data_IF_084938979874
#
_entry.id   IF_084938979874
#
_cell.length_a   1.000
_cell.length_b   1.000
_cell.length_c   1.000
_cell.angle_alpha   90.00
_cell.angle_beta   90.00
_cell.angle_gamma   90.00
#
_symmetry.space_group_name_H-M   'P 1'
#
loop_
_entity.id
_entity.type
_entity.pdbx_description
1 polymer ?
#
# COMPACT_ATOMS: atom_id res chain seq x y z
N UNK A 1 7.50 -47.43 8.53
CA UNK A 1 6.44 -47.08 8.63
C UNK A 1 5.95 -46.53 9.67
N UNK A 2 6.45 -46.95 10.53
CA UNK A 2 5.44 -46.64 12.21
C UNK A 2 6.62 -45.24 12.51
N UNK A 3 8.15 -45.16 12.00
CA UNK A 3 9.02 -43.87 12.50
C UNK A 3 8.38 -42.99 11.82
N UNK A 4 7.99 -43.16 10.56
CA UNK A 4 7.36 -41.82 10.01
C UNK A 4 5.87 -41.62 10.70
N UNK A 5 5.22 -42.16 11.05
CA UNK A 5 4.61 -41.66 11.82
C UNK A 5 4.53 -41.11 13.51
N UNK A 6 4.97 -42.02 13.96
CA UNK A 6 5.61 -41.55 15.34
C UNK A 6 6.48 -39.67 15.08
N UNK A 7 6.99 -39.06 13.99
CA UNK A 7 8.17 -38.27 13.96
C UNK A 7 6.79 -37.41 12.98
N UNK A 8 5.61 -37.54 12.27
CA UNK A 8 4.64 -36.61 11.91
C UNK A 8 3.88 -35.94 13.17
N UNK A 9 3.20 -37.10 13.93
CA UNK A 9 3.06 -36.53 15.00
C UNK A 9 3.61 -35.84 16.38
N UNK A 10 5.02 -36.25 16.18
CA UNK A 10 5.72 -35.27 17.69
C UNK A 10 6.00 -33.73 16.64
N UNK A 11 5.77 -33.61 15.22
CA UNK A 11 6.00 -32.50 14.42
C UNK A 11 4.88 -31.32 14.91
N UNK A 12 3.20 -32.61 14.67
CA UNK A 12 2.17 -32.25 14.72
C UNK A 12 2.06 -31.52 15.87
N UNK A 13 2.30 -31.88 16.88
CA UNK A 13 2.15 -31.48 18.86
C UNK A 13 2.92 -30.75 18.54
N UNK A 14 4.26 -30.76 18.37
CA UNK A 14 5.17 -29.17 18.20
C UNK A 14 4.78 -28.06 17.97
N UNK A 15 3.74 -28.30 16.66
CA UNK A 15 3.91 -27.05 15.83
C UNK A 15 2.34 -26.41 16.62
N UNK A 16 1.59 -27.56 17.54
CA UNK A 16 0.23 -26.56 17.62
C UNK A 16 0.77 -25.88 18.93
N UNK A 17 1.79 -26.36 20.31
CA UNK A 17 2.61 -25.94 20.58
C UNK A 17 2.90 -24.46 21.17
N UNK A 18 3.92 -24.86 19.46
CA UNK A 18 4.44 -23.51 19.52
C UNK A 18 3.25 -22.30 18.50
N UNK A 19 2.63 -22.60 17.78
CA UNK A 19 1.32 -22.10 17.88
C UNK A 19 0.59 -21.35 18.91
N UNK A 20 0.31 -22.35 19.76
CA UNK A 20 -0.33 -21.71 21.11
C UNK A 20 0.08 -20.85 21.94
N UNK A 21 1.62 -21.11 22.03
CA UNK A 21 2.70 -20.72 23.00
C UNK A 21 3.41 -18.87 22.24
N UNK A 22 3.47 -19.21 20.95
CA UNK A 22 4.18 -18.15 20.31
C UNK A 22 3.22 -17.41 19.40
N UNK A 23 2.46 -18.09 18.73
CA UNK A 23 1.14 -17.22 18.12
C UNK A 23 1.75 -17.77 16.63
N UNK A 24 0.88 -16.84 15.87
CA UNK A 24 1.55 -17.12 14.42
C UNK A 24 3.08 -16.72 14.30
N UNK A 25 3.69 -17.54 13.62
CA UNK A 25 5.16 -17.35 13.05
C UNK A 25 5.44 -16.57 11.83
N UNK A 26 4.23 -16.09 11.17
CA UNK A 26 4.16 -15.37 9.88
C UNK A 26 3.98 -13.78 10.64
N UNK A 27 2.63 -13.66 11.43
CA UNK A 27 2.56 -12.26 11.67
C UNK A 27 3.89 -11.57 12.30
N UNK A 28 4.63 -11.82 13.17
CA UNK A 28 5.56 -11.00 13.60
C UNK A 28 6.75 -10.82 12.41
N UNK A 29 6.73 -11.70 11.28
CA UNK A 29 7.80 -11.15 10.38
C UNK A 29 7.45 -10.51 9.39
N UNK A 30 6.20 -9.92 9.11
CA UNK A 30 5.14 -9.41 8.36
C UNK A 30 5.23 -7.88 8.35
N UNK A 31 5.07 -8.00 10.06
CA UNK A 31 4.65 -6.79 11.19
C UNK A 31 5.81 -6.19 11.13
N UNK A 32 7.38 -6.49 11.21
CA UNK A 32 8.48 -6.24 10.90
C UNK A 32 8.76 -5.48 9.76
N UNK A 33 8.34 -6.18 8.77
CA UNK A 33 9.02 -5.56 7.70
C UNK A 33 7.80 -4.68 7.31
N UNK A 34 6.44 -4.46 7.34
CA UNK A 34 5.98 -2.86 7.11
C UNK A 34 6.37 -2.04 8.06
N UNK A 35 6.69 -2.35 9.73
CA UNK A 35 7.09 -1.27 10.31
C UNK A 35 8.53 -1.13 9.90
N UNK A 36 9.37 -1.78 9.30
CA UNK A 36 10.63 -1.50 8.52
C UNK A 36 10.42 -0.37 7.68
N UNK A 37 9.48 -1.08 6.29
CA UNK A 37 9.18 -0.06 5.29
C UNK A 37 8.53 1.73 5.84
N UNK A 38 7.71 1.50 7.05
CA UNK A 38 6.83 2.63 7.58
C UNK A 38 8.26 3.56 8.15
N UNK A 39 9.31 3.09 8.67
CA UNK A 39 10.52 4.02 9.28
C UNK A 39 11.20 5.00 7.89
N UNK A 40 11.43 3.57 7.09
CA UNK A 40 12.15 4.13 5.99
C UNK A 40 11.35 5.61 5.12
N UNK A 41 10.22 4.61 5.24
CA UNK A 41 9.20 5.51 3.69
C UNK A 41 8.30 7.09 5.03
N UNK A 42 8.45 7.39 6.29
CA UNK A 42 8.36 8.19 6.94
C UNK A 42 8.63 9.89 6.66
N UNK A 43 8.09 10.96 5.98
CA UNK A 43 8.70 11.82 5.98
C UNK A 43 7.89 12.76 7.02
N UNK A 44 8.82 13.12 7.84
CA UNK A 44 8.49 13.86 9.32
C UNK A 44 8.47 15.71 8.85
N UNK A 45 8.98 15.82 7.91
CA UNK A 45 8.63 17.25 7.35
C UNK A 45 9.01 17.29 5.69
N UNK A 46 7.85 18.18 5.49
CA UNK A 46 8.56 18.72 4.24
C UNK A 46 8.32 20.09 4.03
N UNK A 47 9.79 20.46 3.15
CA UNK A 47 9.31 22.26 2.67
C UNK A 47 8.70 22.28 1.54
N UNK A 48 7.60 23.33 1.68
CA UNK A 48 6.76 23.69 0.46
C UNK A 48 6.81 25.48 0.35
N UNK A 49 7.88 26.19 -0.44
CA UNK A 49 8.54 27.37 -0.69
C UNK A 49 9.03 27.26 0.80
N UNK A 50 8.58 28.58 1.38
CA UNK A 50 8.98 28.72 2.38
C UNK A 50 8.16 28.27 3.71
N UNK A 51 7.61 27.63 3.50
CA UNK A 51 6.46 27.00 4.85
C UNK A 51 7.09 25.36 5.18
N UNK A 52 6.92 25.36 6.55
CA UNK A 52 7.59 23.73 7.21
C UNK A 52 6.58 23.20 7.58
N UNK A 53 6.04 22.12 6.97
CA UNK A 53 5.02 21.09 7.33
C UNK A 53 5.38 19.98 8.00
N UNK A 54 4.72 20.03 9.42
CA UNK A 54 5.20 18.52 9.86
C UNK A 54 4.44 17.45 10.84
N UNK A 55 2.96 18.01 10.03
CA UNK A 55 2.25 17.26 10.45
C UNK A 55 1.84 16.50 9.52
N UNK A 56 1.15 14.93 9.42
CA UNK A 56 1.64 14.20 8.78
C UNK A 56 0.43 14.21 7.89
N UNK A 57 -0.60 14.75 8.12
CA UNK A 57 -2.22 14.86 7.47
C UNK A 57 -1.96 16.26 6.36
N UNK A 58 -0.68 16.95 7.09
CA UNK A 58 -1.13 18.39 6.22
C UNK A 58 -0.19 18.02 4.73
N UNK A 59 0.91 17.02 5.45
CA UNK A 59 1.80 16.79 4.36
C UNK A 59 0.91 16.05 3.08
N UNK A 60 0.32 14.96 3.89
CA UNK A 60 -0.26 13.90 2.78
C UNK A 60 -1.20 14.84 1.84
N UNK A 61 -2.08 15.87 2.48
CA UNK A 61 -2.65 16.87 1.93
C UNK A 61 -2.00 17.39 0.48
N UNK A 62 -0.97 17.61 0.90
CA UNK A 62 -0.39 18.66 -0.10
C UNK A 62 0.04 17.80 -1.20
N UNK A 63 0.92 16.66 -0.76
CA UNK A 63 1.68 15.40 -1.22
C UNK A 63 -0.17 15.34 -2.45
N UNK A 64 -0.77 15.03 -1.94
CA UNK A 64 -2.31 14.58 -2.95
C UNK A 64 -2.27 15.71 -3.67
N UNK A 65 -2.55 16.63 -3.53
CA UNK A 65 -3.29 18.21 -4.67
C UNK A 65 -2.27 18.32 -5.05
N UNK A 66 -0.89 18.10 -5.10
CA UNK A 66 0.20 18.54 -5.66
C UNK A 66 0.47 17.24 -6.84
N UNK A 67 -0.04 16.10 -6.76
CA UNK A 67 -0.04 15.37 -8.16
C UNK A 67 -1.11 15.32 -8.37
N UNK A 68 -2.49 15.46 -8.09
CA UNK A 68 -3.49 15.90 -8.25
C UNK A 68 -3.40 16.85 -9.76
N UNK A 69 -2.91 18.10 -9.09
CA UNK A 69 -2.53 19.13 -9.80
C UNK A 69 -2.31 19.03 -11.03
N UNK A 70 -0.40 18.15 -10.85
CA UNK A 70 0.39 18.14 -11.97
C UNK A 70 -0.02 16.76 -13.14
N UNK A 71 -0.88 15.86 -12.59
CA UNK A 71 -1.71 14.86 -13.57
C UNK A 71 -2.82 15.29 -13.99
N UNK A 72 -3.77 16.86 -13.13
CA UNK A 72 -4.94 17.20 -13.93
C UNK A 72 -4.90 17.05 -15.66
N UNK A 73 -5.44 16.55 -16.14
CA UNK A 73 -5.39 16.45 -17.81
C UNK A 73 -5.79 18.44 -17.76
N UNK A 74 -5.18 18.48 -18.90
CA UNK A 74 -5.52 19.95 -19.44
C UNK A 74 -6.93 19.91 -19.72
N UNK A 75 -6.74 21.52 -19.66
CA UNK A 75 -8.66 22.06 -20.64
C UNK A 75 -8.59 21.19 -21.81
N UNK A 76 -9.41 20.42 -22.55
CA UNK A 76 -9.18 19.98 -23.27
C UNK A 76 -8.98 21.23 -24.27
N UNK A 77 -7.53 21.31 -25.16
CA UNK A 77 -7.61 22.12 -26.23
C UNK A 77 -8.99 21.94 -27.56
N UNK A 78 -9.86 22.89 -27.21
CA UNK A 78 -10.88 23.69 -27.86
C UNK A 78 -11.35 22.30 -29.34
N UNK A 79 -10.86 21.69 -29.13
CA UNK A 79 -11.41 20.53 -30.22
C UNK A 79 -12.35 19.30 -29.75
N UNK A 80 -13.97 19.61 -29.91
CA UNK A 80 -14.91 19.04 -29.83
C UNK A 80 -15.41 18.62 -31.06
N UNK A 81 -15.82 17.59 -31.70
CA UNK A 81 -16.46 16.66 -32.98
C UNK A 81 -17.78 17.86 -32.79
N UNK A 82 -17.74 17.91 -34.32
CA UNK A 82 -19.34 18.35 -34.41
C UNK A 82 -20.39 17.54 -33.67
N UNK A 83 -21.89 17.91 -33.48
CA UNK A 83 -22.69 16.88 -33.14
C UNK A 83 -22.43 15.74 -34.13
N UNK A 84 -23.18 16.03 -35.35
CA UNK A 84 -23.46 15.50 -36.67
C UNK A 84 -22.09 14.57 -37.08
N UNK A 85 -21.18 14.52 -36.38
CA UNK A 85 -19.96 14.14 -37.13
C UNK A 85 -20.18 12.53 -37.39
N UNK A 86 -20.94 11.81 -36.74
CA UNK A 86 -21.55 10.65 -37.17
C UNK A 86 -22.50 10.15 -38.03
N UNK A 87 -22.46 9.77 -38.85
CA UNK A 87 -23.75 9.47 -39.72
C UNK A 87 -24.36 8.42 -38.94
N UNK A 88 -25.93 8.75 -38.77
CA UNK A 88 -26.77 7.82 -38.54
C UNK A 88 -26.55 6.93 -39.26
N UNK A 89 -26.68 5.46 -38.19
CA UNK A 89 -26.25 4.01 -39.07
C UNK A 89 -28.33 4.04 -39.83
N UNK A 90 -28.25 3.33 -41.03
CA UNK A 90 -29.06 3.24 -41.93
C UNK A 90 -30.06 2.00 -41.26
#
# INVERSE_FOLDING_TARGET
MDIYKSEETFRQRRGGQNWLLKGDANTAYFQAIANGRRRKCAIPFLWVGDVLLGSPEDISTHIYSFYKELFSAEPRGGVSLCADFWPLAD
#
